data_IF_665952491458
#
_entry.id   IF_665952491458
#
_cell.length_a   1.000
_cell.length_b   1.000
_cell.length_c   1.000
_cell.angle_alpha   90.00
_cell.angle_beta   90.00
_cell.angle_gamma   90.00
#
_symmetry.space_group_name_H-M   'P 1'
#
loop_
_entity.id
_entity.type
_entity.pdbx_description
1 polymer ?
#
# COMPACT_ATOMS: atom_id res chain seq x y z
N UNK A 1 16.37 -16.03 49.53
CA UNK A 1 14.89 -15.53 49.33
C UNK A 1 15.42 -14.15 48.56
N UNK A 2 15.53 -14.37 46.83
CA UNK A 2 15.99 -13.61 45.91
C UNK A 2 14.85 -12.85 45.15
N UNK A 3 14.28 -11.50 45.67
CA UNK A 3 13.42 -10.61 44.92
C UNK A 3 12.83 -10.53 43.73
N UNK A 4 12.24 -10.77 42.61
CA UNK A 4 12.24 -10.69 41.27
C UNK A 4 11.47 -8.92 41.14
N UNK A 5 12.15 -8.15 40.88
CA UNK A 5 11.71 -6.78 40.20
C UNK A 5 11.20 -7.19 38.77
N UNK A 6 9.68 -6.72 38.97
CA UNK A 6 9.06 -6.96 37.76
C UNK A 6 9.15 -5.68 37.06
N UNK A 7 10.41 -5.91 36.08
CA UNK A 7 10.31 -4.35 34.86
C UNK A 7 9.19 -4.28 34.32
N UNK A 8 8.81 -3.11 34.71
CA UNK A 8 6.94 -2.97 34.11
C UNK A 8 7.24 -2.42 32.79
N UNK A 9 6.32 -2.56 32.01
CA UNK A 9 6.30 -2.70 30.49
C UNK A 9 6.25 -1.24 30.28
N UNK A 10 7.51 -0.80 29.01
CA UNK A 10 7.71 0.47 29.11
C UNK A 10 6.78 0.70 27.71
N UNK A 11 5.90 1.32 28.22
CA UNK A 11 4.80 1.98 28.00
C UNK A 11 5.48 2.60 26.17
N UNK A 12 5.05 1.47 25.15
CA UNK A 12 5.38 1.50 23.47
C UNK A 12 4.31 3.19 23.34
N UNK A 13 4.97 4.09 23.50
CA UNK A 13 4.81 5.76 22.75
C UNK A 13 5.62 5.70 21.72
N UNK A 14 4.97 4.73 20.57
CA UNK A 14 5.09 5.24 19.29
C UNK A 14 3.69 5.67 18.62
N UNK A 15 4.41 7.83 17.86
CA UNK A 15 3.23 8.43 17.76
C UNK A 15 2.73 7.99 16.79
N UNK A 16 1.78 7.87 17.71
CA UNK A 16 -0.46 8.30 16.91
C UNK A 16 -0.19 9.03 16.03
N UNK A 17 1.02 10.31 15.82
CA UNK A 17 0.83 11.34 14.91
C UNK A 17 1.19 11.20 13.39
N UNK A 18 1.35 9.78 12.98
CA UNK A 18 1.20 9.40 11.58
C UNK A 18 -0.23 9.03 11.19
N UNK A 19 -0.80 8.60 12.55
CA UNK A 19 -2.51 8.07 11.86
C UNK A 19 -3.18 9.18 11.26
N UNK A 20 -2.99 10.78 11.68
CA UNK A 20 -4.04 11.40 10.86
C UNK A 20 -3.60 12.24 9.40
N UNK A 21 -2.41 11.51 8.93
CA UNK A 21 -2.40 12.66 7.55
C UNK A 21 -2.63 11.82 6.16
N UNK A 22 -3.10 10.69 6.88
CA UNK A 22 -3.14 9.78 5.46
C UNK A 22 -5.18 9.33 5.45
N UNK A 23 -5.80 10.10 6.48
CA UNK A 23 -6.88 9.69 6.40
C UNK A 23 -7.65 10.71 6.24
N UNK A 24 -7.56 12.11 5.91
CA UNK A 24 -8.23 13.54 5.77
C UNK A 24 -7.90 14.28 4.71
N UNK A 25 -7.66 13.61 3.14
CA UNK A 25 -7.36 14.74 2.57
C UNK A 25 -8.83 14.71 1.49
N UNK A 26 -9.72 14.91 2.09
CA UNK A 26 -10.84 15.48 1.86
C UNK A 26 -10.97 17.21 1.03
N UNK A 27 -11.24 17.57 -0.02
CA UNK A 27 -11.38 18.72 -0.54
C UNK A 27 -12.50 19.33 0.16
N UNK A 28 -11.63 20.55 0.69
CA UNK A 28 -12.52 22.10 0.21
C UNK A 28 -12.19 23.34 0.10
N UNK A 29 -13.30 23.12 -0.99
CA UNK A 29 -13.63 24.50 -1.68
C UNK A 29 -14.43 25.32 -1.16
N UNK A 30 -13.98 26.69 -0.57
CA UNK A 30 -14.03 27.52 -1.82
C UNK A 30 -13.92 29.33 -1.18
N UNK A 31 -13.34 29.71 -1.03
CA UNK A 31 -13.35 31.55 -0.81
C UNK A 31 -12.19 32.18 -2.14
N UNK A 32 -12.95 33.16 -2.88
CA UNK A 32 -12.54 33.72 -3.95
C UNK A 32 -10.88 34.61 -4.10
N UNK A 33 -10.35 34.91 -5.03
CA UNK A 33 -9.35 35.04 -5.09
C UNK A 33 -8.38 34.85 -6.25
N UNK A 34 -9.19 34.95 -7.41
CA UNK A 34 -8.35 35.17 -9.05
C UNK A 34 -6.99 35.29 -8.91
N UNK A 35 -6.67 33.96 -9.83
CA UNK A 35 -5.20 33.24 -10.40
C UNK A 35 -5.26 32.51 -11.32
N UNK A 36 -6.00 32.92 -12.70
CA UNK A 36 -6.11 31.42 -13.63
C UNK A 36 -4.66 30.19 -13.63
N UNK A 37 -5.20 29.26 -13.20
CA UNK A 37 -4.32 28.07 -13.19
C UNK A 37 -5.47 26.82 -13.75
N UNK A 38 -6.08 26.61 -14.58
CA UNK A 38 -6.44 25.25 -14.58
C UNK A 38 -5.90 24.39 -14.82
N UNK A 39 -5.43 23.52 -13.81
CA UNK A 39 -4.94 21.81 -13.97
C UNK A 39 -5.46 21.08 -13.06
N UNK A 40 -5.96 19.91 -13.32
CA UNK A 40 -6.46 18.93 -12.60
C UNK A 40 -6.19 18.38 -11.64
N UNK A 41 -6.12 17.86 -10.25
CA UNK A 41 -5.32 17.42 -9.92
C UNK A 41 -4.50 16.02 -10.50
N UNK A 42 -3.26 16.18 -10.65
CA UNK A 42 -2.55 15.10 -11.34
C UNK A 42 -1.88 14.03 -10.01
N UNK A 43 -2.57 13.30 -9.93
CA UNK A 43 -2.60 11.95 -9.21
C UNK A 43 -1.08 11.59 -9.11
N UNK A 44 -0.29 11.55 -8.43
CA UNK A 44 0.68 10.63 -7.54
C UNK A 44 2.00 10.91 -8.61
N UNK A 45 2.11 11.11 -9.40
CA UNK A 45 3.84 11.52 -10.09
C UNK A 45 4.28 12.46 -9.28
N UNK A 46 5.92 12.18 -8.71
CA UNK A 46 6.88 13.15 -8.61
C UNK A 46 7.12 13.92 -9.53
N UNK A 47 7.17 15.01 -9.62
CA UNK A 47 7.78 15.91 -10.64
C UNK A 47 8.98 15.79 -10.59
N UNK A 48 9.65 15.36 -11.67
CA UNK A 48 11.15 15.63 -11.69
C UNK A 48 11.34 17.15 -13.38
N UNK A 49 11.94 18.38 -12.16
CA UNK A 49 11.96 19.42 -13.49
C UNK A 49 12.93 18.79 -14.59
N UNK A 50 12.41 18.83 -15.96
CA UNK A 50 13.18 18.52 -16.92
C UNK A 50 13.46 17.32 -17.55
N UNK A 51 12.55 16.48 -16.97
CA UNK A 51 12.32 15.35 -17.95
C UNK A 51 10.59 15.13 -18.32
N UNK A 52 9.73 15.05 -19.34
CA UNK A 52 8.22 14.53 -19.88
C UNK A 52 7.91 13.52 -18.57
N UNK A 53 6.79 13.65 -18.18
CA UNK A 53 6.14 12.95 -17.02
C UNK A 53 5.66 11.84 -17.83
N UNK A 54 6.94 10.62 -18.24
CA UNK A 54 6.31 8.96 -18.12
C UNK A 54 5.99 8.59 -16.49
N UNK A 55 4.91 9.15 -16.60
CA UNK A 55 3.57 8.30 -15.74
C UNK A 55 3.76 6.84 -16.05
N UNK A 56 4.53 6.19 -15.82
CA UNK A 56 4.61 4.72 -15.43
C UNK A 56 3.29 4.31 -15.25
N UNK A 57 2.72 3.40 -15.44
CA UNK A 57 1.05 3.01 -15.26
C UNK A 57 1.89 2.63 -13.69
N UNK A 58 0.85 2.88 -12.68
CA UNK A 58 0.80 2.47 -11.11
C UNK A 58 0.74 1.15 -10.61
N UNK A 59 0.74 0.07 -11.90
CA UNK A 59 0.56 -1.14 -11.82
C UNK A 59 1.65 -1.79 -11.99
N UNK A 60 3.04 -1.35 -12.94
CA UNK A 60 4.03 -2.22 -13.35
C UNK A 60 4.86 -2.53 -12.24
N UNK A 61 4.78 -1.93 -10.80
CA UNK A 61 5.60 -2.67 -9.44
C UNK A 61 5.10 -3.28 -8.54
N UNK A 62 3.77 -3.68 -8.97
CA UNK A 62 3.66 -4.81 -8.18
C UNK A 62 3.05 -6.03 -8.95
N UNK A 63 3.55 -7.11 -8.80
CA UNK A 63 3.12 -8.13 -9.37
C UNK A 63 2.52 -9.80 -8.35
N UNK A 64 1.37 -10.62 -8.90
CA UNK A 64 1.29 -11.44 -8.48
C UNK A 64 1.96 -12.95 -8.95
N UNK A 65 2.78 -13.97 -8.24
CA UNK A 65 3.08 -15.39 -9.05
C UNK A 65 2.28 -15.57 -10.03
N UNK A 66 0.91 -15.78 -10.09
CA UNK A 66 0.03 -16.17 -10.74
C UNK A 66 -1.67 -15.09 -10.69
N UNK A 67 -2.30 -15.42 -11.71
CA UNK A 67 -3.29 -14.65 -11.70
C UNK A 67 -4.51 -15.65 -11.78
N UNK A 68 -4.81 -16.83 -11.36
CA UNK A 68 -5.48 -17.95 -11.00
C UNK A 68 -5.23 -19.07 -9.82
N UNK A 69 -6.14 -18.84 -8.80
CA UNK A 69 -5.99 -19.43 -7.43
C UNK A 69 -6.88 -20.50 -7.22
N UNK A 70 -6.38 -21.24 -6.11
CA UNK A 70 -7.31 -22.48 -5.15
C UNK A 70 -7.25 -21.56 -4.21
N UNK A 71 -8.28 -21.63 -3.25
CA UNK A 71 -8.34 -20.81 -1.47
C UNK A 71 -7.29 -21.30 -1.00
N UNK A 72 -6.71 -23.15 -1.05
CA UNK A 72 -5.53 -23.21 -0.37
C UNK A 72 -4.15 -22.91 -0.62
N UNK A 73 -4.33 -22.20 -2.15
CA UNK A 73 -3.26 -21.84 -2.67
C UNK A 73 -2.35 -20.81 -1.71
N UNK A 74 -1.14 -20.67 -1.46
CA UNK A 74 0.19 -19.47 -1.51
C UNK A 74 -0.08 -18.42 -2.62
N UNK A 75 -0.17 -17.56 -2.24
CA UNK A 75 -0.21 -16.30 -3.27
C UNK A 75 1.45 -15.86 -3.45
N UNK A 76 2.39 -15.25 -3.88
CA UNK A 76 3.09 -14.68 -3.99
C UNK A 76 2.74 -12.79 -4.49
N UNK A 77 3.17 -11.96 -3.53
CA UNK A 77 3.38 -10.77 -4.20
C UNK A 77 4.42 -10.06 -3.82
N UNK A 78 4.73 -10.02 -5.18
CA UNK A 78 6.54 -8.97 -5.30
C UNK A 78 5.93 -7.58 -5.66
N UNK A 79 6.79 -6.64 -4.92
CA UNK A 79 6.87 -5.30 -5.20
C UNK A 79 8.54 -4.90 -5.62
N UNK A 80 8.61 -4.12 -6.73
CA UNK A 80 9.44 -3.89 -7.23
C UNK A 80 9.99 -2.73 -7.20
N UNK A 81 11.01 -2.40 -6.44
CA UNK A 81 11.27 -0.84 -6.41
C UNK A 81 11.99 -0.34 -7.82
N UNK A 82 11.74 0.21 -9.07
CA UNK A 82 11.87 0.84 -10.29
C UNK A 82 12.32 2.15 -10.08
N UNK A 83 12.30 2.93 -9.01
CA UNK A 83 12.78 4.14 -8.94
C UNK A 83 13.92 4.30 -8.27
N UNK A 84 14.54 5.51 -8.33
CA UNK A 84 15.71 6.04 -7.55
C UNK A 84 15.77 6.59 -6.09
N UNK A 85 14.67 5.99 -5.20
CA UNK A 85 14.71 6.21 -3.91
C UNK A 85 13.81 5.10 -3.21
N UNK A 86 14.25 5.13 -2.14
CA UNK A 86 13.92 4.03 -1.43
C UNK A 86 11.91 3.65 -1.16
N UNK A 87 11.56 2.88 -1.37
CA UNK A 87 10.16 2.01 -1.39
C UNK A 87 9.73 1.67 0.59
N UNK A 88 8.95 2.05 0.92
CA UNK A 88 8.14 1.93 2.36
C UNK A 88 7.17 1.28 2.07
N UNK A 89 7.13 -0.23 2.92
CA UNK A 89 5.81 -0.58 2.82
C UNK A 89 5.66 -1.66 4.06
N UNK A 90 4.76 -2.10 4.26
CA UNK A 90 4.41 -2.89 5.18
C UNK A 90 3.66 -4.21 4.84
N UNK A 91 3.53 -5.06 5.80
CA UNK A 91 2.56 -6.65 5.29
C UNK A 91 1.12 -6.23 5.48
N UNK A 92 1.04 -5.71 5.82
CA UNK A 92 -1.21 -4.98 5.77
C UNK A 92 -1.34 -4.43 4.08
N UNK A 93 -2.13 -5.14 3.79
CA UNK A 93 -2.73 -5.46 2.32
C UNK A 93 -4.56 -5.07 2.45
N UNK A 94 -5.20 -4.20 1.70
CA UNK A 94 -6.71 -4.49 1.02
C UNK A 94 -6.88 -5.36 0.48
N UNK A 95 -8.19 -6.02 0.67
CA UNK A 95 -8.44 -6.96 -0.51
C UNK A 95 -10.08 -7.01 -0.98
N UNK A 96 -10.68 -7.21 -2.34
CA UNK A 96 -11.55 -6.32 -2.87
C UNK A 96 -12.43 -7.45 -3.64
N UNK A 97 -13.35 -7.99 -3.51
CA UNK A 97 -14.35 -8.50 -4.23
C UNK A 97 -15.13 -8.33 -5.68
N UNK A 98 -15.05 -8.63 -6.89
CA UNK A 98 -15.93 -8.02 -7.99
C UNK A 98 -17.71 -8.08 -7.65
N UNK A 99 -17.99 -7.80 -7.35
CA UNK A 99 -19.77 -7.90 -7.05
C UNK A 99 -20.65 -6.81 -8.23
N UNK A 100 -21.15 -7.14 -9.04
CA UNK A 100 -22.23 -6.72 -9.74
C UNK A 100 -21.58 -5.20 -10.31
N UNK A 101 -20.38 -5.45 -11.08
CA UNK A 101 -19.28 -4.56 -11.67
C UNK A 101 -18.53 -4.08 -10.98
N UNK A 102 -18.82 -3.91 -9.57
CA UNK A 102 -18.14 -2.48 -8.24
C UNK A 102 -17.37 -3.47 -7.51
N UNK A 103 -15.94 -2.91 -7.40
CA UNK A 103 -15.11 -3.63 -6.31
C UNK A 103 -15.71 -3.03 -4.87
N UNK A 104 -16.11 -4.30 -4.26
CA UNK A 104 -16.55 -4.36 -2.76
C UNK A 104 -15.50 -4.66 -1.54
N UNK A 105 -14.99 -3.85 -1.25
CA UNK A 105 -13.94 -4.32 -0.01
C UNK A 105 -14.17 -5.44 0.83
N UNK A 106 -13.36 -6.70 1.41
CA UNK A 106 -13.03 -7.98 1.92
C UNK A 106 -12.66 -7.75 3.06
N UNK A 107 -13.65 -7.72 4.08
CA UNK A 107 -12.99 -7.61 5.60
C UNK A 107 -11.83 -8.45 5.95
N UNK A 108 -10.34 -8.01 5.70
CA UNK A 108 -9.33 -9.59 5.98
C UNK A 108 -9.28 -9.42 7.78
N UNK A 109 -9.75 -10.88 8.27
CA UNK A 109 -9.49 -11.39 10.19
C UNK A 109 -8.10 -11.48 10.24
N UNK A 110 -6.90 -10.70 9.81
CA UNK A 110 -5.94 -10.91 9.59
C UNK A 110 -5.23 -10.07 10.85
N UNK A 111 -4.31 -10.64 11.52
CA UNK A 111 -3.17 -9.91 12.50
C UNK A 111 -1.97 -9.64 11.53
N UNK A 112 -1.85 -8.58 10.68
CA UNK A 112 -0.74 -7.74 10.37
C UNK A 112 0.33 -7.15 11.22
N UNK A 113 1.74 -7.72 11.24
CA UNK A 113 2.95 -7.19 11.97
C UNK A 113 3.30 -6.19 11.06
N UNK A 114 3.04 -4.66 11.92
CA UNK A 114 3.59 -3.81 12.18
C UNK A 114 4.81 -3.68 11.84
N UNK A 115 5.41 -3.69 10.77
CA UNK A 115 7.30 -3.81 9.97
C UNK A 115 7.49 -2.47 9.04
N UNK A 116 7.73 -1.79 9.35
CA UNK A 116 8.32 -1.14 7.91
C UNK A 116 9.39 -2.05 6.81
N UNK A 117 8.85 -2.23 5.74
CA UNK A 117 9.52 -3.41 4.81
C UNK A 117 10.26 -1.71 3.97
N UNK A 118 11.88 -1.56 3.85
CA UNK A 118 12.25 -0.53 2.92
C UNK A 118 13.03 -1.85 1.61
N UNK A 119 12.35 -1.31 0.48
CA UNK A 119 12.68 -1.70 -1.01
C UNK A 119 14.16 -1.06 -1.49
N UNK A 120 15.06 -0.71 -1.36
CA UNK A 120 16.17 -0.53 -1.99
C UNK A 120 16.02 0.26 -3.90
N UNK A 121 16.55 0.93 -4.49
CA UNK A 121 16.20 1.20 -6.09
C UNK A 121 16.50 -0.02 -6.78
N UNK A 122 15.95 -0.80 -7.38
CA UNK A 122 16.24 -1.10 -8.43
C UNK A 122 16.11 -2.77 -7.60
N UNK A 123 15.66 -2.73 -6.72
CA UNK A 123 15.27 -4.24 -5.55
C UNK A 123 13.73 -4.17 -5.59
N UNK A 124 13.80 -5.91 -5.29
CA UNK A 124 12.32 -6.48 -4.77
C UNK A 124 11.84 -6.82 -3.66
N UNK A 125 10.80 -6.90 -2.72
CA UNK A 125 10.55 -7.38 -1.74
C UNK A 125 9.23 -8.44 -2.16
N UNK A 126 8.98 -9.75 -1.65
CA UNK A 126 7.94 -10.38 -1.65
C UNK A 126 6.87 -10.74 -0.57
N UNK A 127 6.06 -10.71 -0.30
CA UNK A 127 4.77 -11.16 0.72
C UNK A 127 4.47 -12.78 0.02
N UNK A 128 4.38 -13.73 1.13
CA UNK A 128 3.77 -14.64 0.49
C UNK A 128 2.51 -14.44 1.64
N UNK A 129 1.39 -14.90 0.86
CA UNK A 129 -0.04 -14.75 1.72
C UNK A 129 -1.03 -16.08 1.16
N UNK A 130 -0.96 -16.86 2.24
CA UNK A 130 -1.62 -18.24 2.79
C UNK A 130 -2.90 -17.92 2.30
N UNK A 131 -3.77 -18.03 0.75
CA UNK A 131 -4.96 -17.90 0.88
C UNK A 131 -6.58 -18.27 1.85
N UNK A 132 -6.00 -19.76 2.04
CA UNK A 132 -6.31 -20.12 3.12
C UNK A 132 -7.03 -19.32 4.73
N UNK A 133 -6.13 -18.73 4.81
CA UNK A 133 -6.56 -17.80 6.14
C UNK A 133 -7.77 -16.96 5.93
N UNK A 134 -7.78 -16.68 4.61
CA UNK A 134 -8.30 -15.89 4.23
C UNK A 134 -10.06 -16.49 3.81
N UNK A 135 -10.23 -17.43 3.26
CA UNK A 135 -11.55 -17.88 3.47
C UNK A 135 -12.04 -17.57 2.47
N UNK A 136 -11.58 -17.39 0.83
CA UNK A 136 -12.19 -16.72 -0.26
C UNK A 136 -12.90 -18.06 -0.96
N UNK A 137 -14.68 -17.48 -1.08
CA UNK A 137 -15.26 -17.73 -1.98
C UNK A 137 -14.28 -18.04 -3.40
N UNK A 138 -15.27 -18.58 -4.47
CA UNK A 138 -14.85 -18.47 -6.08
C UNK A 138 -15.06 -17.29 -6.38
N UNK A 139 -14.39 -16.82 -7.64
CA UNK A 139 -14.92 -15.03 -8.07
C UNK A 139 -13.43 -14.51 -8.46
N UNK A 140 -13.76 -13.17 -8.59
CA UNK A 140 -12.68 -12.16 -9.02
C UNK A 140 -12.25 -11.39 -7.90
N UNK A 141 -11.16 -11.37 -7.59
CA UNK A 141 -10.22 -10.17 -6.31
C UNK A 141 -9.57 -9.43 -7.29
N UNK A 142 -9.23 -8.67 -6.18
CA UNK A 142 -7.96 -7.60 -5.87
C UNK A 142 -7.55 -7.37 -5.33
N UNK A 143 -6.20 -7.14 -5.19
CA UNK A 143 -5.34 -7.01 -3.50
C UNK A 143 -4.39 -5.69 -4.20
N UNK A 144 -4.36 -4.44 -3.01
CA UNK A 144 -4.16 -3.65 -2.66
C UNK A 144 -2.80 -3.09 -2.06
N UNK A 145 -1.91 -3.01 -2.08
CA UNK A 145 -1.10 -2.59 -1.39
C UNK A 145 -0.62 -0.74 -1.50
N UNK A 146 -0.28 -0.33 -0.24
CA UNK A 146 0.41 0.93 -0.46
C UNK A 146 1.69 1.37 -0.22
N UNK A 147 2.56 1.66 -0.51
CA UNK A 147 4.14 1.43 -0.78
C UNK A 147 4.31 3.39 -0.48
N UNK A 148 5.22 3.42 0.00
CA UNK A 148 5.16 5.00 0.38
C UNK A 148 6.93 5.53 -0.04
N UNK A 149 7.19 6.43 -0.61
CA UNK A 149 7.71 7.32 -1.58
C UNK A 149 8.12 8.33 -0.11
N UNK A 150 9.61 8.55 0.09
CA UNK A 150 10.12 9.37 0.68
C UNK A 150 11.18 10.22 -0.10
N UNK A 151 10.89 11.44 -0.57
CA UNK A 151 11.68 12.31 -1.07
C UNK A 151 12.58 12.58 -0.13
N UNK A 152 14.10 13.06 -0.68
CA UNK A 152 15.49 12.96 0.14
C UNK A 152 15.45 14.06 1.01
N UNK A 153 15.33 15.25 0.10
CA UNK A 153 15.85 16.16 -0.06
C UNK A 153 14.27 17.22 0.77
N UNK A 154 13.53 16.71 0.45
CA UNK A 154 12.55 18.04 1.09
C UNK A 154 11.43 17.11 2.16
N UNK A 155 11.62 15.95 2.36
CA UNK A 155 11.20 14.61 3.04
C UNK A 155 9.57 14.72 3.04
N UNK A 156 8.94 15.09 2.19
CA UNK A 156 7.62 15.20 1.48
C UNK A 156 7.16 13.09 1.28
N UNK A 157 6.73 12.76 2.06
CA UNK A 157 6.37 11.44 1.67
C UNK A 157 4.98 11.46 0.90
N UNK A 158 5.03 10.29 -0.02
CA UNK A 158 4.03 10.10 -0.81
C UNK A 158 3.89 8.70 -1.03
N UNK A 159 2.19 8.61 -0.70
CA UNK A 159 1.35 7.25 -0.55
C UNK A 159 0.88 7.03 -2.22
N UNK A 160 1.40 5.73 -2.67
CA UNK A 160 0.90 5.01 -3.75
C UNK A 160 -0.01 3.89 -3.86
N UNK A 161 -0.86 3.49 -4.53
CA UNK A 161 -1.74 2.55 -4.23
C UNK A 161 -1.19 1.62 -5.32
N UNK A 162 -0.96 0.18 -4.88
CA UNK A 162 -0.24 -0.33 -6.01
C UNK A 162 -1.40 -2.12 -6.24
N UNK A 163 -1.82 -2.05 -6.68
CA UNK A 163 -2.92 -3.38 -7.13
C UNK A 163 -2.73 -4.78 -8.40
N UNK A 164 -3.35 -5.76 -7.63
CA UNK A 164 -3.18 -6.97 -8.76
C UNK A 164 -4.41 -7.76 -8.76
N UNK A 165 -5.25 -7.76 -9.88
CA UNK A 165 -6.33 -8.57 -10.12
C UNK A 165 -5.88 -10.54 -10.25
N UNK A 166 -6.79 -10.77 -9.94
CA UNK A 166 -6.41 -12.52 -9.73
C UNK A 166 -8.08 -12.89 -9.54
N UNK A 167 -8.40 -14.23 -9.98
CA UNK A 167 -9.38 -15.26 -9.54
C UNK A 167 -9.19 -16.20 -8.83
N UNK A 168 -10.43 -17.01 -8.16
CA UNK A 168 -10.49 -17.78 -6.97
C UNK A 168 -11.36 -19.12 -7.92
N UNK A 169 -10.33 -20.34 -7.65
CA UNK A 169 -11.46 -21.21 -8.51
C UNK A 169 -11.66 -22.02 -7.49
N UNK A 170 -12.50 -23.07 -7.21
CA UNK A 170 -12.58 -24.28 -6.37
C UNK A 170 -12.48 -25.23 -6.98
#
# INVERSE_FOLDING_TARGET
MRKIIPVLLIVLLIPVGYYFASYWGGSANSGPGEGNIAHAPTGGCPIIENSTPECRPMNDFMKLNRTVYSPNDTMVITITNNGNVNFTTSYHFSLYRLENGTWKEVPVNLMFIEIAVIIEPGKSWEQRVNLADLNLEPGRYKIEKTVVVTEPVNKRSIGIKASAEFDVRG
#
